data_IF_061628296405
#
_entry.id   IF_061628296405
#
_cell.length_a   1.000
_cell.length_b   1.000
_cell.length_c   1.000
_cell.angle_alpha   90.00
_cell.angle_beta   90.00
_cell.angle_gamma   90.00
#
_symmetry.space_group_name_H-M   'P 1'
#
loop_
_entity.id
_entity.type
_entity.pdbx_description
1 polymer ?
#
# COMPACT_ATOMS: atom_id res chain seq x y z
N UNK A 1 66.00 11.69 22.04
CA UNK A 1 64.43 10.99 21.76
C UNK A 1 63.41 11.57 21.81
N UNK A 2 62.84 12.73 20.83
CA UNK A 2 61.65 13.40 21.25
C UNK A 2 60.57 12.51 20.54
N UNK A 3 59.52 12.41 21.33
CA UNK A 3 58.43 11.65 21.06
C UNK A 3 57.50 12.64 20.37
N UNK A 4 57.64 12.50 18.75
CA UNK A 4 56.34 13.24 18.44
C UNK A 4 54.78 12.58 18.89
N UNK A 5 54.34 13.57 19.58
CA UNK A 5 52.74 12.73 20.12
C UNK A 5 51.53 12.92 18.65
N UNK A 6 51.63 11.65 17.99
CA UNK A 6 50.61 11.77 17.09
C UNK A 6 48.96 12.62 17.26
N UNK A 7 48.70 13.38 16.16
CA UNK A 7 46.88 14.44 16.69
C UNK A 7 46.33 13.45 16.29
N UNK A 8 45.63 12.92 16.96
CA UNK A 8 44.31 12.35 16.87
C UNK A 8 43.71 12.78 15.99
N UNK A 9 43.13 12.56 14.95
CA UNK A 9 41.92 12.63 13.57
C UNK A 9 40.99 13.07 14.72
N UNK A 10 40.23 14.31 14.72
CA UNK A 10 39.17 14.29 15.15
C UNK A 10 37.97 13.63 13.97
N UNK A 11 37.32 12.93 14.25
CA UNK A 11 36.33 12.00 12.85
C UNK A 11 35.32 13.30 12.96
N UNK A 12 35.64 13.61 11.67
CA UNK A 12 34.62 14.31 11.08
C UNK A 12 33.60 14.01 11.25
N UNK A 13 32.57 15.03 11.70
CA UNK A 13 30.80 14.97 11.79
C UNK A 13 30.23 14.07 10.54
N UNK A 14 30.08 13.19 10.53
CA UNK A 14 29.04 12.34 9.27
C UNK A 14 27.97 13.63 8.68
N UNK A 15 28.46 14.09 7.62
CA UNK A 15 27.25 14.90 6.44
C UNK A 15 25.96 14.63 7.07
N UNK A 16 25.02 15.08 7.04
CA UNK A 16 23.53 15.15 7.25
C UNK A 16 22.95 14.50 6.11
N UNK A 17 22.36 13.73 6.16
CA UNK A 17 21.40 12.57 5.26
C UNK A 17 20.57 12.96 4.22
N UNK A 18 19.71 13.82 4.76
CA UNK A 18 18.85 14.15 4.15
C UNK A 18 17.49 13.84 4.81
N UNK A 19 17.17 13.26 6.31
CA UNK A 19 15.99 12.41 6.60
C UNK A 19 16.22 12.43 8.23
N UNK A 20 16.97 13.38 8.69
CA UNK A 20 16.45 14.08 10.28
C UNK A 20 15.77 14.74 10.40
N UNK A 21 15.18 14.36 11.63
CA UNK A 21 13.42 15.00 11.90
C UNK A 21 13.33 16.51 11.83
N UNK A 22 14.91 17.08 11.79
CA UNK A 22 14.21 18.54 11.56
C UNK A 22 15.52 18.88 10.33
N UNK A 23 15.58 18.29 9.33
CA UNK A 23 16.58 18.43 8.24
C UNK A 23 15.44 18.98 7.69
N UNK A 24 16.38 20.66 7.05
CA UNK A 24 15.62 21.54 6.05
C UNK A 24 17.15 21.66 4.55
N UNK A 25 16.45 21.48 4.02
CA UNK A 25 17.23 22.33 2.77
C UNK A 25 18.07 23.22 3.38
N UNK A 26 19.52 23.76 2.76
CA UNK A 26 19.80 25.27 2.63
C UNK A 26 19.07 25.82 1.84
N UNK A 27 18.83 27.25 2.90
CA UNK A 27 17.76 27.53 1.62
C UNK A 27 18.65 28.57 0.71
N UNK A 28 18.08 28.07 -0.86
CA UNK A 28 18.60 28.45 -1.88
C UNK A 28 19.01 30.19 -1.90
N UNK A 29 20.17 30.74 -2.94
CA UNK A 29 19.89 32.04 -2.72
C UNK A 29 18.56 32.48 -3.84
N UNK A 30 18.15 33.57 -3.62
CA UNK A 30 17.26 34.00 -4.64
C UNK A 30 17.59 33.83 -6.06
N UNK A 31 19.11 34.33 -6.47
CA UNK A 31 19.36 34.41 -7.60
C UNK A 31 19.53 32.67 -8.46
N UNK A 32 20.06 32.19 -7.86
CA UNK A 32 20.29 30.19 -8.15
C UNK A 32 18.96 30.29 -8.27
N UNK A 33 17.45 30.25 -7.31
CA UNK A 33 16.39 29.96 -7.53
C UNK A 33 15.57 30.80 -8.86
N UNK A 34 15.98 31.68 -8.94
CA UNK A 34 15.46 32.32 -10.18
C UNK A 34 16.24 31.34 -11.87
N UNK A 35 17.66 31.67 -11.43
CA UNK A 35 17.79 30.53 -12.51
C UNK A 35 18.09 29.61 -12.86
N UNK A 36 16.95 28.45 -11.47
CA UNK A 36 16.62 27.30 -11.74
C UNK A 36 15.41 27.26 -12.17
N UNK A 37 14.65 28.40 -12.15
CA UNK A 37 13.33 27.92 -12.92
C UNK A 37 13.00 28.76 -14.02
N UNK A 38 14.08 29.64 -14.29
CA UNK A 38 14.06 29.91 -15.89
C UNK A 38 14.71 29.22 -16.33
N UNK A 39 15.79 28.25 -16.04
CA UNK A 39 16.19 27.22 -17.34
C UNK A 39 15.90 25.65 -16.92
N UNK A 40 16.12 25.05 -15.48
CA UNK A 40 15.89 23.72 -15.29
C UNK A 40 14.21 23.46 -15.53
N UNK A 41 13.49 24.33 -14.82
CA UNK A 41 12.08 24.18 -14.28
C UNK A 41 11.34 24.53 -14.98
N UNK A 42 11.52 25.88 -15.92
CA UNK A 42 10.83 26.71 -17.01
C UNK A 42 9.82 25.77 -17.63
N UNK A 43 8.73 26.47 -17.07
CA UNK A 43 7.21 25.65 -17.71
C UNK A 43 7.23 25.40 -19.47
N UNK A 44 8.18 26.43 -19.97
CA UNK A 44 8.45 26.11 -21.51
C UNK A 44 9.15 24.79 -22.21
N UNK A 45 10.03 24.03 -20.96
CA UNK A 45 10.32 22.65 -21.20
C UNK A 45 9.15 21.48 -21.21
N UNK A 46 9.58 20.47 -21.85
CA UNK A 46 8.56 19.43 -21.44
C UNK A 46 8.34 19.00 -20.13
N UNK A 47 7.23 18.46 -19.32
CA UNK A 47 7.15 18.06 -17.90
C UNK A 47 8.17 16.86 -18.05
N UNK A 48 8.29 16.05 -18.65
CA UNK A 48 8.73 14.83 -18.48
C UNK A 48 10.74 15.13 -18.70
N UNK A 49 11.14 16.16 -18.89
CA UNK A 49 12.36 16.83 -18.62
C UNK A 49 12.84 17.67 -17.56
N UNK A 50 11.94 18.06 -16.89
CA UNK A 50 11.51 18.61 -15.70
C UNK A 50 11.64 17.33 -14.89
N UNK A 51 11.27 16.86 -14.70
CA UNK A 51 10.98 16.17 -13.37
C UNK A 51 11.71 14.78 -13.56
N UNK A 52 12.48 14.43 -14.82
CA UNK A 52 13.55 13.71 -15.06
C UNK A 52 14.74 14.72 -13.98
N UNK A 53 14.98 15.54 -14.44
CA UNK A 53 15.98 16.60 -14.11
C UNK A 53 16.29 17.10 -12.35
N UNK A 54 14.34 16.77 -12.22
CA UNK A 54 14.16 17.21 -10.32
C UNK A 54 14.69 15.25 -9.84
N UNK A 55 14.10 14.53 -10.42
CA UNK A 55 14.70 13.00 -9.52
C UNK A 55 16.48 12.72 -9.48
N UNK A 56 16.95 12.96 -10.81
CA UNK A 56 18.38 13.01 -10.48
C UNK A 56 19.01 14.15 -9.70
N UNK A 57 18.94 15.31 -9.48
CA UNK A 57 19.20 16.07 -8.43
C UNK A 57 18.80 15.65 -7.27
N UNK A 58 17.43 15.26 -7.23
CA UNK A 58 17.50 15.04 -5.80
C UNK A 58 17.81 13.41 -5.29
N UNK A 59 18.02 12.75 -6.03
CA UNK A 59 19.13 11.40 -5.13
C UNK A 59 20.30 12.13 -5.63
N UNK A 60 21.25 12.89 -6.24
CA UNK A 60 22.63 13.73 -6.15
C UNK A 60 22.55 14.28 -4.47
N UNK A 61 21.81 14.71 -4.24
CA UNK A 61 21.51 15.69 -2.62
C UNK A 61 20.96 14.94 -1.53
N UNK A 62 20.61 13.93 -1.84
CA UNK A 62 20.22 12.85 -0.85
C UNK A 62 20.71 11.43 -1.03
N UNK A 63 21.06 10.87 0.30
CA UNK A 63 21.55 9.57 0.61
C UNK A 63 20.72 8.99 0.89
N UNK A 64 20.62 8.40 -0.39
CA UNK A 64 19.61 7.32 0.03
C UNK A 64 20.29 5.76 0.48
N UNK A 65 20.18 5.21 1.23
CA UNK A 65 20.61 4.02 1.98
C UNK A 65 20.14 2.83 0.90
N UNK A 66 20.45 1.57 1.06
CA UNK A 66 19.69 0.58 0.14
C UNK A 66 18.72 0.38 0.65
N UNK A 67 17.39 0.44 1.33
CA UNK A 67 16.09 0.44 1.76
C UNK A 67 15.49 1.63 1.20
N UNK A 68 16.20 2.86 1.47
CA UNK A 68 15.41 3.62 1.09
C UNK A 68 15.33 4.31 -0.46
N UNK A 69 16.15 3.72 -0.96
CA UNK A 69 16.51 3.45 -2.23
C UNK A 69 15.21 2.42 -3.01
N UNK A 70 14.96 1.25 -2.36
CA UNK A 70 14.50 0.17 -2.80
C UNK A 70 12.59 1.16 -3.06
N UNK A 71 12.59 1.64 -1.82
CA UNK A 71 11.16 2.43 -1.22
C UNK A 71 11.13 3.72 -2.39
N UNK A 72 12.16 4.15 -2.76
CA UNK A 72 11.80 5.36 -3.44
C UNK A 72 11.87 4.77 -5.33
N UNK A 73 12.70 3.76 -5.37
CA UNK A 73 12.66 3.14 -6.84
C UNK A 73 11.35 2.41 -6.99
N UNK A 74 10.69 2.04 -6.30
CA UNK A 74 9.40 1.21 -6.33
C UNK A 74 8.26 2.02 -6.46
N UNK A 75 8.45 3.03 -5.73
CA UNK A 75 7.46 4.57 -6.11
C UNK A 75 7.73 5.10 -7.69
N UNK A 76 8.91 5.39 -7.78
CA UNK A 76 9.18 5.76 -8.82
C UNK A 76 8.38 4.68 -10.39
N UNK A 77 9.08 3.36 -10.09
CA UNK A 77 8.48 2.07 -10.94
C UNK A 77 7.23 2.52 -11.24
N UNK A 78 5.87 2.47 -10.00
CA UNK A 78 5.11 2.45 -10.23
C UNK A 78 4.63 3.74 -10.86
N UNK A 79 5.07 5.15 -11.03
CA UNK A 79 5.22 6.16 -11.90
C UNK A 79 5.29 5.98 -13.33
N UNK A 80 5.39 4.69 -13.61
CA UNK A 80 6.14 4.93 -15.26
C UNK A 80 7.72 5.32 -15.45
N UNK A 81 8.34 5.50 -14.33
CA UNK A 81 9.15 6.28 -14.33
C UNK A 81 10.87 4.95 -14.65
N UNK A 82 12.04 5.04 -15.48
CA UNK A 82 12.86 4.24 -15.52
C UNK A 82 13.90 4.39 -13.92
N UNK A 83 13.82 3.30 -13.43
CA UNK A 83 15.27 3.34 -12.36
C UNK A 83 16.20 2.52 -12.62
N UNK A 84 17.16 2.73 -13.11
CA UNK A 84 18.37 1.46 -12.95
C UNK A 84 19.52 0.80 -12.21
N UNK A 85 19.41 -0.37 -12.03
CA UNK A 85 20.33 -0.59 -11.20
C UNK A 85 21.97 -0.09 -11.26
N UNK A 86 22.99 0.50 -10.73
CA UNK A 86 24.20 1.06 -11.23
C UNK A 86 25.08 -0.28 -11.41
N UNK A 87 24.78 -1.65 -11.29
CA UNK A 87 25.77 -2.61 -11.50
C UNK A 87 26.19 -2.85 -13.22
N UNK A 88 25.57 -2.44 -13.90
CA UNK A 88 26.30 -2.77 -15.45
C UNK A 88 26.70 -1.49 -16.35
N UNK A 89 25.72 -0.44 -15.91
CA UNK A 89 25.78 0.94 -16.64
C UNK A 89 26.87 2.12 -16.24
N UNK A 90 27.08 2.20 -15.12
CA UNK A 90 27.74 3.07 -14.52
C UNK A 90 29.25 2.97 -13.97
N UNK A 91 30.03 3.35 -15.72
CA UNK A 91 31.22 3.30 -15.59
C UNK A 91 32.22 4.33 -14.34
N UNK A 92 33.41 3.58 -13.80
CA UNK A 92 33.72 4.91 -13.05
C UNK A 92 34.48 5.93 -14.08
N UNK A 93 33.80 7.12 -13.84
CA UNK A 93 34.47 8.11 -14.49
C UNK A 93 36.03 7.87 -14.02
N UNK A 94 36.91 8.36 -15.15
CA UNK A 94 38.22 8.63 -15.31
C UNK A 94 38.44 9.90 -14.31
N UNK A 95 40.26 9.70 -13.94
CA UNK A 95 40.16 11.18 -12.69
C UNK A 95 40.26 12.26 -13.61
N UNK A 96 40.35 12.46 -14.81
CA UNK A 96 40.20 13.48 -15.50
C UNK A 96 38.95 14.54 -15.62
N UNK A 97 38.26 13.54 -16.37
CA UNK A 97 36.81 14.01 -16.42
C UNK A 97 36.04 14.15 -15.34
N UNK A 98 36.45 13.65 -13.90
CA UNK A 98 36.32 14.04 -12.41
C UNK A 98 36.85 15.90 -11.81
N UNK A 99 38.24 15.64 -12.74
CA UNK A 99 38.87 16.96 -12.23
C UNK A 99 38.42 18.26 -13.11
N UNK A 100 37.86 17.61 -14.50
CA UNK A 100 37.30 18.91 -15.58
C UNK A 100 36.15 19.06 -15.61
N UNK A 101 34.83 18.08 -15.57
CA UNK A 101 33.56 18.46 -15.35
C UNK A 101 33.00 18.97 -14.12
N UNK A 102 31.83 20.32 -14.42
CA UNK A 102 30.89 20.49 -13.31
C UNK A 102 30.76 19.77 -12.53
N UNK A 103 29.99 19.81 -10.98
CA UNK A 103 29.41 19.37 -9.89
C UNK A 103 28.20 18.71 -11.02
N UNK A 104 27.63 19.19 -11.66
CA UNK A 104 26.23 19.12 -13.00
C UNK A 104 26.66 18.34 -13.76
N UNK A 105 27.87 18.37 -14.41
CA UNK A 105 28.19 17.57 -15.09
C UNK A 105 28.39 15.59 -15.30
N UNK A 106 28.69 15.87 -13.63
CA UNK A 106 29.27 14.46 -13.38
C UNK A 106 27.96 14.11 -12.52
N UNK A 107 27.15 14.93 -11.94
CA UNK A 107 25.72 14.31 -11.81
C UNK A 107 24.68 13.82 -13.21
N UNK A 108 25.18 14.50 -14.00
CA UNK A 108 24.24 14.28 -15.44
C UNK A 108 24.73 12.68 -15.65
N UNK A 109 25.92 12.87 -15.63
CA UNK A 109 26.59 11.34 -16.48
C UNK A 109 26.61 9.62 -15.61
N UNK A 110 26.08 10.68 -14.26
CA UNK A 110 26.16 9.35 -13.15
C UNK A 110 24.31 8.90 -12.82
N UNK A 111 23.46 9.97 -13.87
CA UNK A 111 21.72 9.74 -13.56
C UNK A 111 21.83 8.40 -14.02
N UNK A 112 20.86 7.56 -13.42
CA UNK A 112 20.05 6.11 -13.47
C UNK A 112 18.91 6.63 -13.66
N UNK A 113 18.19 7.20 -13.74
CA UNK A 113 16.72 7.66 -13.86
C UNK A 113 16.40 8.22 -14.61
N UNK A 114 15.53 8.01 -15.65
CA UNK A 114 14.95 8.32 -17.09
C UNK A 114 13.91 8.05 -17.54
N UNK A 115 13.20 9.19 -18.29
CA UNK A 115 11.69 9.42 -18.46
C UNK A 115 11.55 9.30 -19.97
N UNK A 116 11.04 8.19 -20.45
CA UNK A 116 10.61 8.57 -21.65
C UNK A 116 11.25 7.25 -23.04
N UNK A 117 12.43 6.15 -21.82
CA UNK A 117 13.40 5.72 -23.00
C UNK A 117 12.80 4.45 -23.82
N UNK A 118 10.98 4.46 -23.43
CA UNK A 118 10.51 3.23 -24.57
C UNK A 118 11.06 1.74 -23.74
N UNK A 119 10.59 0.64 -24.69
CA UNK A 119 11.36 -0.24 -23.96
C UNK A 119 10.41 -1.29 -23.00
N UNK A 120 9.98 -0.78 -22.37
CA UNK A 120 8.77 -1.79 -21.31
C UNK A 120 7.77 -1.09 -21.26
N UNK A 121 6.60 -2.03 -21.35
CA UNK A 121 5.18 -1.55 -21.43
C UNK A 121 4.93 -0.72 -19.71
N UNK A 122 5.40 -1.38 -18.83
CA UNK A 122 5.18 -0.43 -17.86
C UNK A 122 6.00 0.57 -17.14
N UNK A 123 6.64 1.18 -18.49
CA UNK A 123 7.26 2.48 -18.18
C UNK A 123 6.50 3.67 -19.20
N UNK A 124 6.49 4.65 -18.85
CA UNK A 124 6.40 5.43 -19.65
C UNK A 124 7.07 5.80 -21.34
N UNK A 125 6.31 5.45 -22.04
CA UNK A 125 7.02 5.65 -23.84
C UNK A 125 6.24 7.44 -24.27
N UNK A 126 7.29 8.13 -25.19
CA UNK A 126 6.95 9.20 -25.66
C UNK A 126 5.94 9.12 -26.94
N UNK A 127 5.89 7.86 -27.00
CA UNK A 127 5.13 7.20 -28.98
C UNK A 127 4.09 7.04 -27.93
N UNK A 128 3.75 6.54 -26.76
CA UNK A 128 2.24 6.38 -26.41
C UNK A 128 1.64 7.64 -25.50
N UNK A 129 2.40 8.88 -25.42
CA UNK A 129 2.21 9.88 -24.56
C UNK A 129 0.69 9.60 -24.17
N UNK A 130 0.09 9.82 -24.89
CA UNK A 130 -2.08 9.94 -24.63
C UNK A 130 -2.47 8.86 -24.58
N UNK A 131 -1.91 8.07 -23.93
CA UNK A 131 -2.30 6.65 -22.93
C UNK A 131 -1.67 7.28 -21.39
N UNK A 132 -1.03 7.84 -21.16
CA UNK A 132 -0.07 8.56 -19.95
C UNK A 132 -1.10 9.94 -19.52
N UNK A 133 -0.97 10.03 -17.78
CA UNK A 133 -1.72 11.31 -17.33
C UNK A 133 -0.02 11.35 -16.21
N UNK A 134 -0.24 12.50 -16.03
CA UNK A 134 0.71 12.75 -14.96
C UNK A 134 -0.80 12.81 -13.66
N UNK A 135 0.26 12.00 -12.68
CA UNK A 135 -1.21 12.11 -11.25
C UNK A 135 -0.22 11.81 -10.64
N UNK A 136 0.28 12.25 -9.37
CA UNK A 136 1.07 12.56 -8.37
C UNK A 136 0.49 11.90 -6.81
N UNK A 137 -1.15 12.36 -7.07
CA UNK A 137 -2.37 11.71 -6.10
C UNK A 137 -2.27 10.38 -6.23
N UNK A 138 -3.19 9.96 -7.02
CA UNK A 138 -3.24 8.68 -7.97
C UNK A 138 -1.74 7.89 -7.73
N UNK A 139 -0.70 8.10 -8.37
CA UNK A 139 0.51 6.91 -7.93
C UNK A 139 0.72 6.89 -6.67
N UNK A 140 0.69 8.31 -5.77
CA UNK A 140 1.19 8.38 -4.18
C UNK A 140 -0.12 7.06 -3.83
N UNK A 141 -1.21 7.26 -3.89
CA UNK A 141 -2.25 6.20 -3.29
C UNK A 141 -1.86 4.79 -3.12
N UNK A 142 -1.85 4.58 -4.74
CA UNK A 142 -1.60 3.14 -5.24
C UNK A 142 -0.35 2.85 -4.91
N UNK A 143 0.96 3.59 -4.32
CA UNK A 143 1.54 3.02 -4.22
C UNK A 143 1.21 2.47 -2.65
N UNK A 144 0.60 3.39 -1.61
CA UNK A 144 0.83 3.42 -0.33
C UNK A 144 -0.64 1.86 -0.16
N UNK A 145 -1.76 2.37 -1.05
CA UNK A 145 -3.15 0.95 -1.40
C UNK A 145 -2.26 -0.81 -1.41
N UNK A 146 -1.55 -0.98 -1.95
CA UNK A 146 -1.14 -2.29 -2.46
C UNK A 146 0.62 -2.46 -2.31
N UNK A 147 1.48 -1.57 -2.59
CA UNK A 147 2.84 -1.78 -3.28
C UNK A 147 3.82 -1.93 -2.38
N UNK A 148 3.42 -1.28 -1.00
CA UNK A 148 4.22 -1.12 0.11
C UNK A 148 4.16 -2.23 0.74
N UNK A 149 2.65 -3.14 1.11
CA UNK A 149 2.55 -4.62 1.53
C UNK A 149 3.68 -5.47 0.81
N UNK A 150 3.80 -6.06 -0.51
CA UNK A 150 4.07 -6.55 -1.40
C UNK A 150 5.73 -6.57 -0.87
N UNK A 151 6.08 -4.56 -1.12
CA UNK A 151 7.41 -4.26 -0.98
C UNK A 151 8.51 -4.93 0.35
N UNK A 152 7.92 -4.46 1.42
CA UNK A 152 8.47 -4.25 1.95
C UNK A 152 8.17 -5.31 3.91
N UNK A 153 7.38 -6.32 2.65
CA UNK A 153 7.06 -7.37 4.20
C UNK A 153 6.78 -7.50 5.17
N UNK A 154 5.69 -7.76 5.81
CA UNK A 154 5.44 -7.27 6.90
C UNK A 154 5.72 -6.10 8.00
N UNK A 155 4.60 -4.95 7.38
CA UNK A 155 5.31 -3.77 8.31
C UNK A 155 5.66 -3.50 9.43
N UNK A 156 6.37 -2.88 10.30
CA UNK A 156 6.39 -2.47 11.95
C UNK A 156 5.97 -1.30 11.26
N UNK A 157 5.36 -0.03 12.41
CA UNK A 157 5.36 0.99 12.51
C UNK A 157 6.32 1.88 12.05
N UNK A 158 7.39 1.50 12.37
CA UNK A 158 8.76 2.33 11.53
C UNK A 158 8.90 1.81 9.88
N UNK A 159 8.67 1.23 9.44
CA UNK A 159 8.83 1.08 7.88
C UNK A 159 7.87 1.70 7.34
N UNK A 160 6.46 1.53 8.19
CA UNK A 160 5.53 2.64 7.02
C UNK A 160 5.83 4.18 7.45
N UNK A 161 6.10 4.47 8.47
CA UNK A 161 6.95 6.07 8.56
C UNK A 161 8.13 6.49 7.75
N UNK A 162 8.65 5.05 7.77
CA UNK A 162 10.25 5.58 6.45
C UNK A 162 9.66 5.43 5.31
N UNK A 163 8.73 4.68 4.94
CA UNK A 163 7.76 5.10 3.45
C UNK A 163 7.57 6.15 3.00
N UNK A 164 6.76 6.44 4.23
CA UNK A 164 5.82 8.06 4.13
C UNK A 164 7.06 9.28 3.97
N UNK A 165 7.89 8.94 5.07
CA UNK A 165 8.88 10.27 5.09
C UNK A 165 9.66 10.57 3.71
N UNK A 166 9.88 9.09 2.74
CA UNK A 166 10.82 8.81 1.72
C UNK A 166 10.00 9.52 0.37
N UNK A 167 8.95 9.29 0.83
CA UNK A 167 7.96 9.99 -0.63
C UNK A 167 7.90 10.79 -0.57
N UNK A 168 7.16 11.46 0.83
CA UNK A 168 7.00 12.78 1.31
C UNK A 168 8.13 13.79 1.02
N UNK A 169 9.31 13.37 1.19
CA UNK A 169 10.86 14.14 1.12
C UNK A 169 11.04 14.55 -0.08
N UNK A 170 10.63 13.34 -1.16
CA UNK A 170 10.68 13.89 -2.48
C UNK A 170 9.49 15.10 -3.01
N UNK A 171 8.53 14.61 -2.16
CA UNK A 171 7.26 15.61 -2.78
C UNK A 171 7.80 17.19 -2.40
N UNK A 172 8.10 17.03 -0.89
CA UNK A 172 8.81 18.39 -1.06
C UNK A 172 9.73 19.17 -1.43
N UNK A 173 10.76 18.01 -2.02
CA UNK A 173 11.28 18.55 -2.96
C UNK A 173 11.11 19.54 -4.23
N UNK A 174 10.20 18.88 -5.16
CA UNK A 174 9.34 18.99 -6.04
C UNK A 174 8.65 20.60 -5.96
N UNK A 175 8.29 20.46 -4.83
CA UNK A 175 7.25 21.75 -4.09
C UNK A 175 8.05 23.18 -3.63
N UNK A 176 9.62 22.74 -3.34
CA UNK A 176 10.20 23.77 -2.93
C UNK A 176 11.06 24.28 -4.52
N UNK A 177 11.58 23.31 -5.36
CA UNK A 177 11.65 23.65 -6.75
C UNK A 177 11.01 24.34 -7.64
N UNK A 178 9.74 24.61 -7.23
CA UNK A 178 8.72 24.62 -8.20
C UNK A 178 8.73 24.07 -9.48
N UNK A 179 8.98 22.50 -9.20
CA UNK A 179 9.24 21.64 -10.76
C UNK A 179 8.04 21.79 -12.06
N UNK A 180 6.82 21.68 -11.23
CA UNK A 180 5.56 21.47 -12.44
C UNK A 180 5.23 22.46 -11.49
N UNK A 181 5.02 23.55 -11.60
CA UNK A 181 3.75 24.46 -10.69
C UNK A 181 2.08 24.20 -11.36
N UNK A 182 2.35 23.75 -12.68
CA UNK A 182 0.59 23.47 -13.55
C UNK A 182 0.30 21.80 -12.39
N UNK A 183 1.44 21.24 -11.71
CA UNK A 183 0.55 20.13 -10.95
C UNK A 183 0.83 20.77 -9.36
N UNK A 184 1.26 21.60 -8.80
CA UNK A 184 0.82 22.38 -7.43
C UNK A 184 0.05 21.36 -6.79
N UNK A 185 -0.94 21.42 -7.01
CA UNK A 185 -2.14 20.84 -6.01
C UNK A 185 -2.02 19.16 -6.23
N UNK A 186 -1.96 18.80 -7.06
CA UNK A 186 -1.78 17.36 -7.14
C UNK A 186 -0.97 16.91 -6.46
N UNK A 187 0.73 17.39 -6.24
CA UNK A 187 1.88 17.47 -5.67
C UNK A 187 1.54 17.47 -4.16
N UNK A 188 0.56 18.37 -3.92
CA UNK A 188 0.24 18.66 -2.18
C UNK A 188 -0.79 17.80 -1.95
N UNK A 189 -1.78 16.78 -2.96
CA UNK A 189 -2.64 16.28 -2.23
C UNK A 189 -1.98 14.56 -2.15
N UNK A 190 -1.02 14.44 -3.24
CA UNK A 190 0.18 13.41 -3.00
C UNK A 190 0.54 13.66 -1.46
N UNK A 191 1.37 14.46 -0.91
CA UNK A 191 2.53 14.84 0.08
C UNK A 191 0.99 14.32 0.87
N UNK A 192 -0.53 15.03 1.03
CA UNK A 192 -1.33 14.62 2.23
C UNK A 192 -1.67 13.20 2.76
N UNK A 193 -1.58 12.00 1.20
CA UNK A 193 -1.19 10.63 1.47
C UNK A 193 -0.32 10.11 2.29
N UNK A 194 1.00 10.86 1.90
CA UNK A 194 1.91 10.48 2.88
C UNK A 194 1.37 10.24 4.43
N UNK A 195 0.67 11.51 4.35
CA UNK A 195 -0.04 11.87 6.07
C UNK A 195 -0.45 10.52 6.42
N UNK A 196 -1.58 11.14 5.58
CA UNK A 196 -2.62 9.37 6.14
C UNK A 196 -2.01 8.41 5.91
N UNK A 197 -0.75 7.96 5.18
CA UNK A 197 -0.44 6.31 5.18
C UNK A 197 0.17 6.02 6.57
N UNK A 198 0.75 7.36 7.10
CA UNK A 198 1.47 7.03 8.10
C UNK A 198 0.50 6.78 9.74
N UNK A 199 -0.89 6.84 9.37
CA UNK A 199 -1.69 6.77 10.08
C UNK A 199 -2.33 5.21 10.49
N UNK A 200 -3.17 5.77 8.65
CA UNK A 200 -4.38 4.78 8.58
C UNK A 200 -3.55 3.35 8.11
N UNK A 201 -1.94 3.04 7.67
CA UNK A 201 -1.52 1.72 6.94
C UNK A 201 -0.90 0.82 8.78
N UNK A 202 -0.96 1.31 9.65
CA UNK A 202 -0.72 1.25 11.09
C UNK A 202 -1.67 0.60 11.69
N UNK A 203 -2.86 1.73 11.45
CA UNK A 203 -4.25 0.95 12.22
C UNK A 203 -4.84 0.31 11.62
N UNK A 204 -4.66 -0.55 10.20
CA UNK A 204 -4.88 -1.46 9.65
C UNK A 204 -4.50 -3.00 9.85
N UNK A 205 -3.15 -2.70 10.06
CA UNK A 205 -2.12 -3.79 11.14
C UNK A 205 -2.87 -4.50 11.97
N UNK A 206 -3.36 -3.25 13.38
CA UNK A 206 -3.83 -3.31 14.24
C UNK A 206 -5.32 -4.19 14.56
N UNK A 207 -5.99 -2.98 13.50
CA UNK A 207 -7.39 -3.96 13.38
C UNK A 207 -7.87 -5.07 12.91
N UNK A 208 -6.71 -5.49 12.09
CA UNK A 208 -6.67 -6.92 11.12
C UNK A 208 -6.19 -8.15 12.10
N UNK A 209 -5.80 -7.73 13.42
CA UNK A 209 -5.67 -8.90 14.72
C UNK A 209 -6.60 -8.89 15.29
N UNK A 210 -7.39 -8.00 15.64
CA UNK A 210 -8.81 -7.96 16.23
C UNK A 210 -10.19 -8.06 15.87
N UNK A 211 -10.24 -8.02 14.45
CA UNK A 211 -11.13 -8.40 13.64
C UNK A 211 -11.46 -9.97 13.86
N UNK A 212 -12.51 -10.24 14.00
CA UNK A 212 -14.02 -9.62 13.86
C UNK A 212 -14.57 -8.95 15.44
N UNK A 213 -13.77 -9.27 16.11
CA UNK A 213 -13.68 -9.08 17.47
C UNK A 213 -14.77 -10.01 18.35
N UNK A 214 -14.84 -10.04 19.79
CA UNK A 214 -15.75 -11.08 20.35
C UNK A 214 -16.80 -10.92 20.32
N UNK A 215 -17.68 -10.02 20.03
CA UNK A 215 -18.79 -9.72 19.90
C UNK A 215 -19.38 -10.68 18.42
N UNK A 216 -18.96 -10.33 17.24
CA UNK A 216 -18.99 -10.66 15.66
C UNK A 216 -18.29 -12.51 16.34
N UNK A 217 -17.65 -12.64 16.93
CA UNK A 217 -17.12 -13.96 17.03
C UNK A 217 -17.64 -15.10 17.84
N UNK A 218 -18.56 -14.13 18.76
CA UNK A 218 -20.12 -14.82 19.58
C UNK A 218 -20.91 -15.12 18.86
N UNK A 219 -21.42 -14.15 18.19
CA UNK A 219 -22.93 -14.01 16.96
C UNK A 219 -22.53 -15.29 16.06
N UNK A 220 -21.10 -15.00 15.28
CA UNK A 220 -20.65 -16.06 14.37
C UNK A 220 -20.87 -17.79 15.05
N UNK A 221 -20.23 -17.97 16.17
CA UNK A 221 -20.82 -19.25 17.31
C UNK A 221 -21.74 -19.35 17.31
N UNK A 222 -23.03 -18.64 17.79
CA UNK A 222 -24.38 -18.88 18.23
C UNK A 222 -25.60 -18.72 16.80
N UNK A 223 -24.96 -18.43 15.82
CA UNK A 223 -25.94 -18.08 14.71
C UNK A 223 -25.65 -18.59 13.57
N UNK A 224 -24.27 -19.72 13.20
CA UNK A 224 -23.76 -19.81 12.17
C UNK A 224 -22.98 -19.15 11.44
N UNK A 225 -21.54 -19.14 11.51
CA UNK A 225 -20.81 -18.50 10.94
C UNK A 225 -19.52 -19.11 10.52
N UNK A 226 -18.35 -18.21 10.52
CA UNK A 226 -16.61 -19.07 10.20
C UNK A 226 -16.49 -19.66 11.06
N UNK A 227 -17.50 -19.19 12.69
CA UNK A 227 -16.79 -19.53 13.49
C UNK A 227 -17.71 -20.95 14.34
N UNK A 228 -18.46 -21.13 14.19
CA UNK A 228 -19.55 -22.10 14.54
C UNK A 228 -19.32 -23.63 14.26
N UNK A 229 -18.37 -23.75 13.22
CA UNK A 229 -17.60 -25.04 12.72
C UNK A 229 -16.62 -25.48 13.41
N UNK A 230 -16.20 -24.65 14.46
CA UNK A 230 -15.24 -25.26 15.42
C UNK A 230 -15.67 -26.22 16.37
N UNK A 231 -17.27 -25.80 16.51
CA UNK A 231 -18.19 -26.42 17.88
C UNK A 231 -18.25 -28.10 17.01
N UNK A 232 -18.35 -27.82 16.33
CA UNK A 232 -19.08 -29.24 15.13
C UNK A 232 -17.99 -30.49 14.61
N UNK A 233 -16.99 -30.14 14.92
CA UNK A 233 -15.60 -31.60 15.13
C UNK A 233 -15.50 -32.09 16.21
N UNK A 234 -15.73 -33.60 16.35
CA UNK A 234 -15.74 -34.29 17.24
C UNK A 234 -13.92 -34.87 17.63
N UNK A 235 -13.63 -34.14 18.65
CA UNK A 235 -11.86 -33.72 18.52
C UNK A 235 -11.47 -35.23 19.10
N UNK A 236 -11.70 -36.05 19.21
CA UNK A 236 -11.12 -37.58 19.04
C UNK A 236 -10.12 -38.05 18.87
N UNK A 237 -9.59 -37.38 18.23
CA UNK A 237 -8.47 -37.52 17.11
C UNK A 237 -6.95 -36.47 17.25
N UNK A 238 -7.27 -35.39 18.04
CA UNK A 238 -6.49 -34.97 18.84
C UNK A 238 -5.51 -35.02 20.24
N UNK A 239 -4.34 -35.88 20.04
CA UNK A 239 -3.55 -36.30 20.86
C UNK A 239 -3.14 -35.56 21.45
N UNK A 240 -2.61 -34.71 22.54
CA UNK A 240 -2.07 -34.11 23.10
C UNK A 240 -0.28 -33.52 22.58
N UNK A 241 -0.77 -32.11 22.77
CA UNK A 241 0.51 -31.49 22.32
C UNK A 241 0.85 -30.51 21.33
N UNK A 242 -0.37 -29.65 20.92
CA UNK A 242 -0.03 -28.69 19.71
C UNK A 242 -0.73 -27.56 20.34
N UNK A 243 0.20 -26.89 20.85
CA UNK A 243 0.63 -25.34 21.33
C UNK A 243 -1.13 -24.81 21.83
N UNK A 244 -1.33 -24.13 22.82
CA UNK A 244 -2.79 -23.82 23.33
C UNK A 244 -2.57 -22.29 22.74
N UNK A 245 -2.74 -21.65 21.56
CA UNK A 245 -2.96 -20.49 20.88
C UNK A 245 -4.39 -20.26 20.64
N UNK A 246 -4.74 -20.88 20.04
CA UNK A 246 -6.61 -20.63 19.81
C UNK A 246 -7.58 -20.85 20.64
N UNK A 247 -7.80 -20.33 21.58
CA UNK A 247 -8.96 -20.25 22.15
C UNK A 247 -9.95 -19.53 21.70
N UNK A 248 -10.53 -21.11 20.64
CA UNK A 248 -12.42 -21.24 19.87
C UNK A 248 -13.36 -20.98 21.08
N UNK A 249 -13.38 -20.04 21.11
CA UNK A 249 -14.63 -19.74 22.31
C UNK A 249 -15.78 -20.77 22.36
N UNK A 250 -15.70 -20.90 23.16
CA UNK A 250 -17.02 -22.03 23.66
C UNK A 250 -18.59 -21.34 23.66
N UNK A 251 -19.59 -22.20 23.28
CA UNK A 251 -21.27 -21.91 23.56
C UNK A 251 -21.49 -21.08 24.28
N UNK A 252 -21.19 -21.50 25.87
CA UNK A 252 -21.68 -20.67 27.06
C UNK A 252 -21.17 -19.11 27.13
N UNK A 253 -19.61 -19.11 26.74
CA UNK A 253 -18.79 -18.23 26.62
C UNK A 253 -19.55 -16.92 25.73
N UNK A 254 -19.64 -17.39 24.56
CA UNK A 254 -20.39 -16.70 23.54
C UNK A 254 -21.90 -16.12 23.56
N UNK A 255 -22.72 -17.15 23.97
CA UNK A 255 -23.80 -16.65 24.92
C UNK A 255 -23.82 -15.71 25.67
N UNK A 256 -23.46 -15.65 26.92
CA UNK A 256 -22.81 -14.56 27.52
C UNK A 256 -22.56 -12.85 27.10
N UNK A 257 -21.09 -13.10 26.14
CA UNK A 257 -21.15 -11.94 25.55
C UNK A 257 -21.81 -11.79 24.87
N UNK A 258 -23.16 -12.36 23.51
CA UNK A 258 -24.01 -11.76 22.99
C UNK A 258 -25.13 -10.76 23.93
N UNK A 259 -25.38 -11.59 25.42
CA UNK A 259 -26.10 -11.26 26.52
C UNK A 259 -25.90 -9.76 26.80
N UNK A 260 -24.50 -9.48 27.03
CA UNK A 260 -23.60 -8.64 27.71
C UNK A 260 -23.87 -7.02 26.62
N UNK A 261 -22.99 -7.27 25.54
CA UNK A 261 -22.92 -6.84 24.22
C UNK A 261 -24.20 -6.18 23.77
N UNK A 262 -25.75 -7.01 23.77
CA UNK A 262 -26.80 -6.25 23.36
C UNK A 262 -27.43 -5.59 24.60
N UNK A 263 -27.59 -5.80 25.87
CA UNK A 263 -27.63 -5.16 26.45
C UNK A 263 -27.00 -3.48 26.86
N UNK A 264 -25.70 -3.30 26.43
CA UNK A 264 -24.92 -2.25 26.12
C UNK A 264 -26.37 -1.20 24.84
N UNK A 265 -26.44 -2.38 23.58
CA UNK A 265 -27.09 -1.40 22.52
C UNK A 265 -28.50 -1.38 22.95
N UNK A 266 -28.47 -1.95 23.93
CA UNK A 266 -30.24 -1.97 24.42
C UNK A 266 -30.14 -0.15 24.95
N UNK A 267 -29.60 -0.23 26.31
CA UNK A 267 -29.18 0.63 26.80
C UNK A 267 -29.22 2.49 26.11
N UNK A 268 -28.51 2.15 24.97
CA UNK A 268 -27.59 3.40 24.87
C UNK A 268 -27.86 3.34 23.55
N UNK A 269 -28.47 2.54 22.25
CA UNK A 269 -28.94 2.59 21.24
C UNK A 269 -30.59 2.67 20.89
N UNK A 270 -31.13 1.59 21.68
CA UNK A 270 -32.08 1.19 22.03
C UNK A 270 -32.58 -0.24 20.79
N UNK A 271 -31.54 -0.68 20.60
CA UNK A 271 -31.32 -1.93 19.78
C UNK A 271 -31.70 -3.06 20.62
N UNK A 272 -33.03 -3.48 20.10
CA UNK A 272 -33.77 -4.92 20.84
C UNK A 272 -33.39 -5.86 20.33
N UNK A 273 -32.99 -7.24 20.70
CA UNK A 273 -32.43 -8.52 20.55
C UNK A 273 -32.92 -9.44 21.39
N UNK A 274 -33.94 -10.07 20.84
CA UNK A 274 -34.57 -10.88 21.41
C UNK A 274 -34.66 -12.55 20.64
N UNK A 275 -34.07 -13.28 21.63
CA UNK A 275 -33.98 -14.92 21.16
C UNK A 275 -35.45 -15.65 20.94
N UNK A 276 -35.41 -16.34 19.94
CA UNK A 276 -34.55 -16.91 19.44
C UNK A 276 -34.05 -16.73 18.12
N UNK A 277 -33.37 -16.64 17.25
CA UNK A 277 -33.26 -16.01 16.04
C UNK A 277 -32.52 -16.86 15.33
N UNK A 278 -32.99 -17.12 13.81
CA UNK A 278 -32.27 -17.82 13.14
C UNK A 278 -31.50 -16.74 11.86
N UNK A 279 -30.43 -17.97 11.25
CA UNK A 279 -29.67 -16.69 10.36
C UNK A 279 -30.51 -17.34 9.01
N UNK A 280 -30.74 -15.96 8.24
CA UNK A 280 -31.64 -15.86 6.96
C UNK A 280 -30.31 -15.90 5.90
N UNK A 281 -29.24 -14.86 5.61
CA UNK A 281 -28.78 -14.81 4.57
C UNK A 281 -26.50 -14.74 4.82
N UNK A 282 -26.12 -14.87 4.07
CA UNK A 282 -24.54 -14.81 3.74
C UNK A 282 -24.15 -14.27 3.08
N UNK A 283 -23.17 -13.09 3.05
CA UNK A 283 -22.49 -12.89 1.61
C UNK A 283 -21.35 -12.20 2.15
N UNK A 284 -20.14 -11.90 1.21
CA UNK A 284 -19.47 -11.01 0.97
C UNK A 284 -19.72 -9.96 0.52
N UNK A 285 -19.51 -8.88 1.23
CA UNK A 285 -19.51 -6.80 0.45
C UNK A 285 -18.58 -5.92 0.74
N UNK A 286 -18.70 -5.21 0.72
CA UNK A 286 -17.27 -3.89 0.29
C UNK A 286 -17.90 -3.13 0.85
N UNK A 287 -17.72 -2.02 1.35
CA UNK A 287 -18.05 -1.04 2.27
C UNK A 287 -17.20 0.13 2.17
N UNK A 288 -17.72 1.59 2.29
CA UNK A 288 -16.64 2.42 2.82
C UNK A 288 -17.36 3.27 4.15
N UNK A 289 -16.66 3.63 4.97
CA UNK A 289 -17.05 3.68 6.70
C UNK A 289 -17.30 5.62 6.35
N UNK A 290 -18.78 5.78 6.75
CA UNK A 290 -19.25 7.10 6.89
C UNK A 290 -19.49 7.17 8.09
N UNK A 291 -19.50 6.68 9.31
CA UNK A 291 -19.25 7.29 10.73
C UNK A 291 -18.98 6.32 11.67
N UNK A 292 -17.88 7.02 12.32
CA UNK A 292 -17.64 6.35 13.49
C UNK A 292 -18.00 6.56 15.23
N UNK A 293 -18.19 5.72 15.70
CA UNK A 293 -19.01 6.19 17.22
C UNK A 293 -18.06 4.89 18.16
N UNK A 294 -17.74 5.57 19.46
CA UNK A 294 -17.04 4.93 20.73
C UNK A 294 -18.64 5.17 21.51
N UNK A 295 -19.22 4.14 22.17
CA UNK A 295 -19.96 4.32 23.02
C UNK A 295 -19.62 4.47 24.46
N UNK A 296 -20.53 5.18 25.53
CA UNK A 296 -19.79 5.17 26.54
C UNK A 296 -20.25 4.41 27.56
N UNK A 297 -18.75 4.36 28.82
CA UNK A 297 -19.23 3.02 29.70
C UNK A 297 -18.39 1.94 29.54
N UNK A 298 -18.62 1.13 30.74
CA UNK A 298 -17.64 -0.12 30.77
C UNK A 298 -18.57 -1.44 30.57
N UNK A 299 -18.52 -2.29 29.63
CA UNK A 299 -17.69 -2.46 28.75
C UNK A 299 -17.33 -1.57 27.58
N UNK A 300 -16.42 -1.80 26.83
CA UNK A 300 -16.49 -0.62 25.90
C UNK A 300 -16.84 -0.97 24.68
N UNK A 301 -17.89 -0.48 23.52
CA UNK A 301 -18.51 -0.70 22.23
C UNK A 301 -18.34 0.42 21.72
N UNK A 302 -18.80 -0.02 19.81
CA UNK A 302 -18.77 1.21 19.44
C UNK A 302 -19.75 0.84 18.17
N UNK A 303 -19.73 1.22 17.44
CA UNK A 303 -20.29 0.97 15.98
C UNK A 303 -19.80 1.87 14.78
N UNK A 304 -19.83 0.85 13.40
CA UNK A 304 -19.20 1.54 12.43
C UNK A 304 -20.28 1.48 11.60
N UNK A 305 -20.76 3.49 11.08
CA UNK A 305 -21.78 3.35 9.55
C UNK A 305 -21.02 3.61 8.77
N UNK A 306 -21.44 2.56 7.47
CA UNK A 306 -21.16 2.03 6.22
C UNK A 306 -22.19 2.74 5.34
N UNK A 307 -21.61 3.33 3.95
CA UNK A 307 -22.41 2.99 2.01
C UNK A 307 -21.40 2.02 1.48
N UNK A 308 -22.23 1.51 0.81
CA UNK A 308 -21.59 0.46 -0.26
C UNK A 308 -20.52 0.86 -0.32
N UNK A 309 -19.45 -0.04 -1.12
CA UNK A 309 -18.26 0.44 -1.83
C UNK A 309 -18.06 -0.89 -3.26
N UNK A 310 -17.85 -0.38 -4.47
CA UNK A 310 -17.52 -1.08 -5.44
C UNK A 310 -16.67 -2.53 -5.44
N UNK A 311 -15.73 -2.46 -4.10
CA UNK A 311 -14.30 -3.22 -3.30
C UNK A 311 -13.40 -2.59 -4.42
N UNK A 312 -12.10 -3.55 -3.97
CA UNK A 312 -10.42 -3.12 -4.28
C UNK A 312 -11.00 -3.32 -5.86
N UNK A 313 -11.17 -3.93 -7.12
CA UNK A 313 -11.30 -3.53 -8.54
C UNK A 313 -10.10 -4.25 -8.87
N UNK A 314 -9.92 -5.33 -7.89
CA UNK A 314 -8.77 -6.53 -8.61
C UNK A 314 -9.94 -7.47 -9.34
N UNK A 315 -11.19 -7.72 -9.15
CA UNK A 315 -12.40 -8.67 -10.06
C UNK A 315 -13.17 -7.48 -10.74
N UNK A 316 -13.41 -8.09 -11.62
CA UNK A 316 -14.19 -6.58 -12.16
C UNK A 316 -15.15 -7.71 -12.39
N UNK A 317 -16.36 -8.14 -11.27
CA UNK A 317 -17.73 -8.83 -11.22
C UNK A 317 -18.68 -8.31 -12.59
N UNK A 318 -18.75 -9.54 -13.10
CA UNK A 318 -19.92 -8.82 -14.04
C UNK A 318 -21.39 -8.09 -13.80
N UNK A 319 -21.69 -7.53 -12.63
CA UNK A 319 -22.53 -7.91 -11.90
C UNK A 319 -22.60 -5.91 -11.25
N UNK A 320 -23.13 -4.92 -12.72
CA UNK A 320 -23.32 -3.71 -12.17
C UNK A 320 -24.11 -3.83 -10.93
N UNK A 321 -23.84 -2.83 -10.51
CA UNK A 321 -24.09 -2.19 -8.66
C UNK A 321 -25.27 -1.13 -8.65
N UNK A 322 -26.13 -1.64 -9.76
CA UNK A 322 -27.31 -0.40 -9.93
C UNK A 322 -28.66 -1.25 -9.39
N UNK A 323 -28.60 -2.29 -8.19
CA UNK A 323 -29.93 -2.28 -7.52
C UNK A 323 -29.92 -1.62 -6.16
N UNK A 324 -31.24 -1.51 -6.42
CA UNK A 324 -31.56 -0.47 -4.94
C UNK A 324 -30.49 -1.00 -3.26
N UNK A 325 -30.17 -1.97 -3.55
CA UNK A 325 -29.55 -2.52 -2.28
C UNK A 325 -27.64 -1.74 -2.07
N UNK A 326 -27.65 -1.39 -3.22
CA UNK A 326 -26.01 -0.66 -3.43
C UNK A 326 -26.00 0.75 -2.67
N UNK A 327 -27.57 1.45 -2.39
CA UNK A 327 -27.82 2.57 -1.59
C UNK A 327 -27.74 1.78 -0.21
N UNK A 328 -27.91 0.62 0.62
CA UNK A 328 -28.11 0.60 1.69
C UNK A 328 -26.98 0.84 2.57
N UNK A 329 -27.37 1.86 3.45
CA UNK A 329 -26.52 2.13 4.41
C UNK A 329 -26.83 1.09 5.90
N UNK A 330 -25.59 0.42 6.35
CA UNK A 330 -25.44 -0.47 7.05
C UNK A 330 -24.61 -0.16 8.47
N UNK A 331 -24.90 -0.17 9.51
CA UNK A 331 -24.38 -0.46 10.74
C UNK A 331 -23.90 -1.69 11.44
N UNK A 332 -22.72 -1.75 11.73
CA UNK A 332 -21.97 -2.78 12.58
C UNK A 332 -21.84 -2.56 13.59
N UNK A 333 -21.89 -3.29 14.71
CA UNK A 333 -20.97 -3.24 15.99
C UNK A 333 -19.91 -3.80 16.60
N UNK A 334 -19.09 -3.43 17.23
CA UNK A 334 -17.50 -4.04 17.55
C UNK A 334 -16.95 -3.15 19.06
N UNK A 335 -16.20 -3.82 19.70
CA UNK A 335 -15.52 -3.67 20.67
C UNK A 335 -14.84 -2.13 20.52
N UNK A 336 -14.48 -1.46 21.24
CA UNK A 336 -14.23 0.08 21.57
C UNK A 336 -12.53 0.02 20.46
N UNK A 337 -12.10 -0.94 21.04
CA UNK A 337 -10.60 -0.99 20.95
C UNK A 337 -10.32 -1.10 19.03
N UNK A 338 -11.55 -1.76 18.58
CA UNK A 338 -11.59 -1.99 17.09
C UNK A 338 -11.81 -0.98 16.64
N UNK A 339 -12.98 0.10 17.01
CA UNK A 339 -13.90 0.83 16.75
C UNK A 339 -13.03 2.18 16.62
N UNK A 340 -12.23 2.69 17.71
CA UNK A 340 -10.61 3.61 17.43
C UNK A 340 -9.99 3.50 16.62
N UNK A 341 -9.56 2.25 15.58
CA UNK A 341 -8.41 2.02 14.63
C UNK A 341 -9.52 2.27 13.62
N UNK A 342 -10.44 2.22 13.62
CA UNK A 342 -11.57 2.58 11.97
C UNK A 342 -12.04 4.14 11.49
N UNK A 343 -11.11 4.47 10.88
CA UNK A 343 -11.66 5.81 10.54
C UNK A 343 -12.77 5.98 9.60
N UNK A 344 -12.82 7.75 9.22
CA UNK A 344 -14.16 7.50 8.14
C UNK A 344 -13.38 7.90 6.81
N UNK A 345 -13.97 7.10 5.26
CA UNK A 345 -13.57 6.92 4.40
C UNK A 345 -12.69 5.42 4.34
N UNK A 346 -11.86 4.88 5.26
CA UNK A 346 -11.24 3.75 5.34
C UNK A 346 -12.64 2.48 4.84
N UNK A 347 -11.99 1.65 3.94
CA UNK A 347 -12.35 0.65 3.36
C UNK A 347 -12.84 -0.84 3.86
N UNK A 348 -13.88 -1.50 3.46
CA UNK A 348 -13.88 -3.17 4.67
C UNK A 348 -14.29 -3.71 3.52
N UNK A 349 -13.91 -5.21 3.12
CA UNK A 349 -14.47 -5.99 2.46
C UNK A 349 -15.13 -7.14 3.77
N UNK A 350 -16.65 -7.63 3.96
CA UNK A 350 -16.89 -8.26 4.93
C UNK A 350 -17.73 -9.09 4.66
N UNK A 351 -17.63 -10.37 5.15
CA UNK A 351 -18.55 -11.51 4.84
C UNK A 351 -19.60 -11.07 6.09
N UNK A 352 -20.97 -10.83 5.81
CA UNK A 352 -22.18 -10.37 6.42
C UNK A 352 -22.89 -11.32 6.25
N UNK A 353 -23.41 -11.62 8.10
CA UNK A 353 -24.42 -12.60 7.66
C UNK A 353 -25.65 -11.68 8.28
N UNK A 354 -27.25 -12.13 8.16
CA UNK A 354 -28.21 -11.38 8.14
C UNK A 354 -29.17 -11.98 9.16
N UNK A 355 -29.33 -11.74 10.18
CA UNK A 355 -30.43 -12.16 11.21
C UNK A 355 -32.53 -12.09 10.89
N UNK A 356 -33.30 -13.25 11.18
CA UNK A 356 -34.45 -12.73 10.90
C UNK A 356 -35.07 -11.74 11.22
N UNK A 357 -34.31 -11.15 12.42
CA UNK A 357 -35.21 -9.68 12.95
C UNK A 357 -34.29 -8.34 12.59
N UNK A 358 -33.58 -8.97 11.34
CA UNK A 358 -32.57 -7.53 10.50
C UNK A 358 -31.17 -7.24 11.03
N UNK A 359 -30.90 -7.89 12.34
CA UNK A 359 -29.66 -7.49 13.22
C UNK A 359 -28.72 -7.93 12.13
N UNK A 360 -27.15 -7.83 11.85
CA UNK A 360 -25.98 -8.44 10.88
C UNK A 360 -24.82 -8.28 11.75
N UNK A 361 -24.20 -9.35 11.67
CA UNK A 361 -22.96 -9.32 12.06
C UNK A 361 -21.73 -10.18 11.17
N UNK A 362 -20.35 -9.83 11.33
CA UNK A 362 -19.65 -10.38 10.08
C UNK A 362 -18.39 -11.04 11.18
N UNK A 363 -17.95 -11.91 9.87
CA UNK A 363 -16.75 -12.71 10.11
C UNK A 363 -15.77 -12.32 9.79
N UNK A 364 -14.99 -12.37 8.55
CA UNK A 364 -14.03 -12.12 7.80
C UNK A 364 -13.97 -10.80 6.90
N UNK A 365 -12.82 -10.23 7.55
CA UNK A 365 -12.78 -8.47 7.46
C UNK A 365 -11.14 -8.51 6.61
N UNK A 366 -11.64 -8.14 5.60
CA UNK A 366 -10.39 -6.85 4.52
C UNK A 366 -10.55 -5.57 5.37
N UNK A 367 -9.71 -4.87 5.41
CA UNK A 367 -9.70 -3.70 5.74
C UNK A 367 -8.13 -2.93 4.73
N UNK A 368 -8.72 -1.80 4.52
CA UNK A 368 -8.30 -0.42 3.08
C UNK A 368 -8.46 0.79 3.77
N UNK A 369 -7.21 1.48 3.11
CA UNK A 369 -6.96 2.61 3.69
C UNK A 369 -8.46 3.61 2.91
N UNK A 370 -8.74 4.83 3.32
CA UNK A 370 -9.15 5.88 3.10
C UNK A 370 -9.33 6.53 1.69
N UNK A 371 -7.94 6.85 1.60
CA UNK A 371 -7.27 7.06 0.56
C UNK A 371 -6.97 6.15 -1.02
N UNK A 372 -7.15 4.54 -0.71
CA UNK A 372 -7.43 3.13 -1.53
C UNK A 372 -7.83 3.45 -2.39
N UNK A 373 -6.87 3.25 -3.84
CA UNK A 373 -6.99 3.53 -4.78
C UNK A 373 -6.03 2.01 -6.10
N UNK A 374 -6.84 1.38 -6.50
CA UNK A 374 -5.74 0.22 -7.56
C UNK A 374 -5.82 0.89 -8.62
N UNK A 375 -4.08 0.95 -9.16
CA UNK A 375 -3.80 1.49 -10.57
C UNK A 375 -3.52 0.65 -11.43
N UNK A 376 -3.90 0.96 -12.89
CA UNK A 376 -3.43 -0.06 -13.60
C UNK A 376 -2.16 -0.70 -14.09
N UNK A 377 -1.22 -0.16 -13.56
CA UNK A 377 0.51 0.16 -13.18
C UNK A 377 0.52 -1.40 -12.91
N UNK A 378 -0.01 -1.38 -11.80
CA UNK A 378 -0.13 -2.49 -10.76
C UNK A 378 -0.22 -3.90 -11.67
N UNK A 379 -1.24 -3.54 -12.79
CA UNK A 379 -1.02 -5.15 -12.92
C UNK A 379 0.47 -5.34 -13.86
N UNK A 380 1.77 -4.53 -13.92
CA UNK A 380 2.44 -4.66 -14.87
C UNK A 380 4.10 -4.75 -14.24
N UNK A 381 3.49 -4.93 -12.56
CA UNK A 381 4.44 -4.83 -11.95
C UNK A 381 5.44 -6.29 -12.18
N UNK A 382 4.48 -7.40 -12.53
CA UNK A 382 5.47 -8.92 -11.97
C UNK A 382 5.06 -9.43 -13.69
N UNK A 383 4.46 -8.26 -15.29
CA UNK A 383 4.27 -8.49 -16.73
C UNK A 383 5.69 -9.36 -16.89
N UNK A 384 5.66 -10.23 -17.61
CA UNK A 384 6.66 -10.83 -18.56
C UNK A 384 6.06 -10.57 -19.46
N UNK A 385 7.01 -9.75 -20.54
CA UNK A 385 6.45 -10.17 -22.06
C UNK A 385 7.14 -11.53 -22.47
N UNK A 386 5.99 -12.21 -23.49
CA UNK A 386 5.39 -13.43 -23.57
C UNK A 386 6.52 -13.85 -25.05
N UNK A 387 7.73 -14.42 -24.58
CA UNK A 387 8.50 -14.88 -25.19
C UNK A 387 7.53 -16.35 -26.05
N UNK A 388 7.84 -15.50 -27.31
CA UNK A 388 7.25 -16.94 -28.45
C UNK A 388 8.20 -18.32 -28.48
N UNK A 389 7.09 -19.29 -27.48
CA UNK A 389 7.40 -20.39 -27.55
C UNK A 389 7.82 -21.27 -29.12
N UNK A 390 9.22 -21.24 -29.25
CA UNK A 390 9.54 -21.87 -30.36
C UNK A 390 9.59 -23.78 -29.97
N UNK A 391 8.86 -23.57 -29.13
CA UNK A 391 8.47 -25.48 -29.47
C UNK A 391 7.47 -25.43 -30.32
N UNK A 392 7.30 -26.62 -31.24
CA UNK A 392 6.55 -27.12 -32.36
C UNK A 392 5.25 -27.29 -30.90
N UNK A 393 3.72 -26.70 -31.33
CA UNK A 393 2.62 -27.08 -30.38
C UNK A 393 2.22 -28.87 -30.80
N UNK A 394 1.68 -29.56 -29.96
CA UNK A 394 1.21 -31.23 -30.51
C UNK A 394 0.43 -30.84 -31.44
N UNK A 395 0.41 -32.23 -31.97
CA UNK A 395 -0.32 -31.58 -33.90
C UNK A 395 -1.03 -33.64 -33.61
N UNK A 396 -2.13 -33.70 -34.58
CA UNK A 396 -2.56 -34.66 -34.54
C UNK A 396 -1.78 -35.87 -34.74
N UNK A 397 -0.62 -35.47 -35.86
CA UNK A 397 -0.02 -36.24 -36.39
C UNK A 397 1.54 -36.75 -35.31
N UNK A 398 1.37 -35.81 -34.55
CA UNK A 398 3.19 -35.80 -33.44
C UNK A 398 2.00 -35.23 -32.22
N UNK A 399 1.69 -36.30 -31.30
CA UNK A 399 0.88 -35.94 -29.79
C UNK A 399 1.77 -35.69 -28.90
N UNK A 400 2.56 -36.33 -28.85
CA UNK A 400 4.04 -36.39 -27.84
C UNK A 400 5.26 -35.29 -27.99
N UNK A 401 5.28 -34.28 -29.28
CA UNK A 401 6.13 -33.75 -29.27
C UNK A 401 6.60 -32.64 -28.20
N UNK A 402 6.18 -32.50 -27.39
CA UNK A 402 6.28 -32.19 -26.12
C UNK A 402 6.96 -32.89 -25.44
N UNK A 403 7.09 -34.40 -24.60
CA UNK A 403 7.53 -35.39 -24.27
C UNK A 403 8.81 -35.79 -25.19
N UNK A 404 8.75 -35.55 -26.06
CA UNK A 404 10.40 -35.84 -27.03
C UNK A 404 11.23 -34.61 -27.16
N UNK A 405 10.81 -33.81 -26.89
CA UNK A 405 11.69 -32.59 -26.40
C UNK A 405 11.82 -32.15 -25.26
N UNK A 406 11.07 -32.81 -24.16
CA UNK A 406 11.45 -33.02 -22.55
C UNK A 406 12.74 -33.94 -22.64
N UNK A 407 12.62 -34.92 -23.25
CA UNK A 407 13.21 -35.88 -23.47
C UNK A 407 14.68 -36.00 -24.09
N UNK A 408 14.98 -35.15 -24.70
CA UNK A 408 16.28 -34.39 -25.00
C UNK A 408 16.26 -34.93 -26.80
N UNK A 409 15.43 -35.87 -27.43
CA UNK A 409 14.80 -36.44 -28.53
C UNK A 409 15.19 -35.71 -29.71
N UNK A 410 14.23 -34.40 -29.32
CA UNK A 410 14.34 -33.20 -30.61
C UNK A 410 15.25 -32.23 -29.87
N UNK A 411 15.76 -31.31 -30.89
CA UNK A 411 16.20 -30.28 -30.30
C UNK A 411 15.48 -29.22 -30.85
N UNK A 412 15.16 -27.92 -30.03
CA UNK A 412 14.62 -27.00 -30.59
C UNK A 412 15.81 -25.86 -30.82
N UNK A 413 15.84 -25.56 -32.56
CA UNK A 413 16.85 -24.47 -32.89
C UNK A 413 16.87 -23.01 -32.44
#
# INVERSE_FOLDING_TARGET
MGNRKAKTKTKAKAKPNGFEEFYADAPITPDDFMAEKQDLYSPTRPFTARIQTCIQRYRACRKLDQHKALIFNKYLLLGGIETDNKAFGGGMLDQETLASATAEEIAAIQATDFVGRGGNKMLYDENEADNWVVDFEGVAKGYFSSIIGQVIGIMTEQEIKLAASVIRNFLNYVLQHEVCPEYVEDVMAARRVCGLAETELWAIREVSQKLPGHLNTALSTCFGGRYSAAITVDKSWRDDEIDSSNDEMDMETACKIIVYSMEILRIQLGVRFKFPFQKISSAFRCYEIEETKVLAGEPTMGFIKCKSWEGPGHVVYDVPNTSPAAMRKETFYAETDIIELLSVGMKLGLHVHELDNGFRFFDFSEVYCSFYMFLENEKMLNYKEPVPNTRPPPTEDDPDVEDKIMEGEMRVE
#
